data_IF_167716851959
#
_entry.id   IF_167716851959
#
_cell.length_a   1.000
_cell.length_b   1.000
_cell.length_c   1.000
_cell.angle_alpha   90.00
_cell.angle_beta   90.00
_cell.angle_gamma   90.00
#
_symmetry.space_group_name_H-M   'P 1'
#
loop_
_entity.id
_entity.type
_entity.pdbx_description
1 polymer ?
#
# COMPACT_ATOMS: atom_id res chain seq x y z
N UNK A 1 -16.81 8.09 -4.68
CA UNK A 1 -18.07 7.56 -3.58
C UNK A 1 -19.31 8.24 -4.46
N UNK A 2 -19.85 9.52 -4.75
CA UNK A 2 -20.67 10.40 -4.84
C UNK A 2 -20.86 9.98 -6.41
N UNK A 3 -19.85 10.13 -7.32
CA UNK A 3 -20.05 10.01 -8.44
C UNK A 3 -20.50 8.57 -8.57
N UNK A 4 -19.67 7.05 -8.32
CA UNK A 4 -20.26 6.36 -8.31
C UNK A 4 -21.66 5.73 -7.81
N UNK A 5 -22.62 6.47 -7.25
CA UNK A 5 -23.82 6.19 -7.43
C UNK A 5 -24.26 6.82 -7.48
N UNK A 6 -24.09 7.99 -8.28
CA UNK A 6 -24.88 8.03 -8.96
C UNK A 6 -24.75 8.03 -10.30
N UNK A 7 -23.69 6.91 -11.07
CA UNK A 7 -23.78 6.58 -12.08
C UNK A 7 -24.12 4.69 -11.94
N UNK A 8 -24.63 4.51 -10.81
CA UNK A 8 -24.83 3.42 -10.47
C UNK A 8 -23.76 2.04 -10.37
N UNK A 9 -22.25 2.64 -9.93
CA UNK A 9 -20.96 1.74 -9.94
C UNK A 9 -20.93 1.22 -8.61
N UNK A 10 -20.88 -0.21 -8.65
CA UNK A 10 -21.16 -0.74 -7.69
C UNK A 10 -19.48 -0.82 -6.96
N UNK A 11 -19.04 0.11 -6.40
CA UNK A 11 -17.47 0.31 -5.71
C UNK A 11 -17.33 -0.17 -4.55
N UNK A 12 -15.78 -0.90 -4.21
CA UNK A 12 -15.78 -1.25 -3.12
C UNK A 12 -15.60 0.27 -1.85
N UNK A 13 -15.36 1.11 -2.36
CA UNK A 13 -15.71 2.23 -2.15
C UNK A 13 -16.87 2.73 -1.35
N UNK A 14 -17.80 2.20 -2.07
CA UNK A 14 -19.06 2.51 -1.54
C UNK A 14 -19.79 0.83 -0.54
N UNK A 15 -19.28 0.20 -0.96
CA UNK A 15 -19.15 -1.34 -0.01
C UNK A 15 -18.30 -1.34 1.43
N UNK A 16 -17.67 -0.63 1.61
CA UNK A 16 -16.49 0.02 2.99
C UNK A 16 -17.19 1.37 3.24
N UNK A 17 -17.50 1.96 2.37
CA UNK A 17 -18.36 3.15 3.30
C UNK A 17 -17.15 3.98 4.32
N UNK A 18 -17.49 4.08 5.30
CA UNK A 18 -16.70 4.71 6.57
C UNK A 18 -15.68 3.88 6.83
N UNK A 19 -15.95 2.21 7.02
CA UNK A 19 -14.87 1.91 7.28
C UNK A 19 -13.83 1.46 5.83
N UNK A 20 -13.39 2.34 4.98
CA UNK A 20 -12.62 2.21 4.02
C UNK A 20 -10.87 2.10 4.39
N UNK A 21 -10.90 3.61 5.61
CA UNK A 21 -9.67 3.37 6.20
C UNK A 21 -9.18 1.86 6.96
N UNK A 22 -10.39 1.21 7.75
CA UNK A 22 -10.20 -0.13 8.24
C UNK A 22 -9.74 -1.72 7.33
N UNK A 23 -10.42 -0.89 5.87
CA UNK A 23 -10.29 -1.91 5.26
C UNK A 23 -8.86 -1.90 4.63
N UNK A 24 -8.30 -0.78 4.38
CA UNK A 24 -6.98 -0.17 3.82
C UNK A 24 -6.05 -0.46 4.59
N UNK A 25 -6.24 -0.56 5.75
CA UNK A 25 -5.19 -0.90 6.60
C UNK A 25 -5.13 -2.61 6.81
N UNK A 26 -5.95 -3.67 6.73
CA UNK A 26 -6.35 -4.90 6.67
C UNK A 26 -5.51 -5.43 5.10
N UNK A 27 -5.69 -4.91 4.46
CA UNK A 27 -5.33 -5.16 3.16
C UNK A 27 -3.89 -4.89 2.91
N UNK A 28 -3.17 -3.94 3.21
CA UNK A 28 -2.29 -3.08 3.58
C UNK A 28 -1.51 -4.26 4.03
N UNK A 29 -1.69 -4.89 5.23
CA UNK A 29 -1.17 -5.59 6.16
C UNK A 29 -1.20 -7.21 5.44
N UNK A 30 -2.04 -7.19 5.26
CA UNK A 30 -1.87 -8.85 4.45
C UNK A 30 -0.69 -8.13 3.52
N UNK A 31 -1.29 -7.56 2.40
CA UNK A 31 0.12 -7.20 1.49
C UNK A 31 1.29 -7.34 1.75
N UNK A 32 1.77 -6.61 3.03
CA UNK A 32 3.01 -6.45 3.46
C UNK A 32 3.56 -7.99 4.74
N UNK A 33 2.76 -8.63 4.73
CA UNK A 33 2.60 -9.91 5.54
C UNK A 33 3.50 -10.88 4.58
N UNK A 34 2.14 -11.11 3.11
CA UNK A 34 2.51 -11.63 1.75
C UNK A 34 4.11 -11.24 1.19
N UNK A 35 4.49 -10.44 1.11
CA UNK A 35 6.35 -10.20 0.70
C UNK A 35 6.86 -10.61 2.13
N UNK A 36 6.98 -10.49 3.28
CA UNK A 36 8.04 -10.87 4.10
C UNK A 36 7.86 -11.83 3.83
N UNK A 37 6.95 -12.67 3.61
CA UNK A 37 6.53 -14.25 3.22
C UNK A 37 7.68 -15.07 2.06
N UNK A 38 7.27 -14.27 0.77
CA UNK A 38 7.62 -14.82 -0.33
C UNK A 38 9.59 -13.61 -0.44
N UNK A 39 9.68 -13.03 0.64
CA UNK A 39 11.08 -12.88 0.72
C UNK A 39 11.98 -14.19 1.39
N UNK A 40 11.22 -14.54 2.70
CA UNK A 40 11.61 -15.81 3.39
C UNK A 40 12.04 -17.00 2.41
N UNK A 41 11.08 -17.29 1.27
CA UNK A 41 11.11 -18.16 0.65
C UNK A 41 12.09 -17.62 -1.07
N UNK A 42 12.36 -16.83 -0.88
CA UNK A 42 12.99 -16.18 -2.11
C UNK A 42 14.40 -15.95 -1.25
N UNK A 43 14.81 -16.47 0.00
CA UNK A 43 16.24 -16.17 0.83
C UNK A 43 16.91 -15.03 0.46
N UNK A 44 15.55 -14.12 0.78
CA UNK A 44 16.54 -12.64 0.84
C UNK A 44 16.81 -12.24 2.52
N UNK A 45 17.59 -11.44 2.69
CA UNK A 45 18.17 -10.91 3.76
C UNK A 45 17.65 -9.90 4.62
N UNK A 46 18.45 -9.22 5.33
CA UNK A 46 17.86 -7.76 6.35
C UNK A 46 17.64 -6.35 5.48
N UNK A 47 18.30 -6.37 4.73
CA UNK A 47 18.19 -5.23 3.68
C UNK A 47 16.59 -5.33 2.63
N UNK A 48 16.19 -6.55 2.66
CA UNK A 48 14.89 -6.53 2.13
C UNK A 48 13.94 -6.89 2.84
N UNK A 49 14.24 -6.94 4.02
CA UNK A 49 13.30 -6.71 5.16
C UNK A 49 12.65 -5.62 5.51
N UNK A 50 14.44 -4.38 5.20
CA UNK A 50 13.90 -3.17 5.83
C UNK A 50 13.11 -2.27 4.68
N UNK A 51 13.38 -2.24 3.47
CA UNK A 51 12.69 -1.98 2.41
C UNK A 51 10.98 -2.32 2.39
N UNK A 52 11.30 -3.43 2.75
CA UNK A 52 9.44 -3.42 3.22
C UNK A 52 9.26 -3.03 4.29
N UNK A 53 9.35 -2.65 5.46
CA UNK A 53 9.02 -2.43 6.56
C UNK A 53 9.05 -0.63 6.07
N UNK A 54 9.87 -0.07 5.74
CA UNK A 54 10.09 1.44 4.79
C UNK A 54 8.83 1.40 3.86
N UNK A 55 8.03 0.34 2.99
CA UNK A 55 7.08 0.61 2.56
C UNK A 55 5.48 0.04 3.06
N UNK A 56 6.03 -0.57 3.92
CA UNK A 56 4.73 -0.05 5.46
C UNK A 56 4.73 1.18 5.89
N UNK A 57 5.73 1.65 6.46
CA UNK A 57 5.44 2.91 7.27
C UNK A 57 5.04 4.10 5.94
N UNK A 58 5.30 3.86 4.48
CA UNK A 58 4.87 4.54 3.46
C UNK A 58 3.36 4.90 3.56
N UNK A 59 2.98 3.39 2.91
CA UNK A 59 1.34 3.09 3.19
C UNK A 59 0.68 3.66 4.53
N UNK A 60 1.17 2.91 5.85
CA UNK A 60 0.39 4.02 7.15
C UNK A 60 0.19 5.29 6.93
N UNK A 61 1.27 5.76 6.66
CA UNK A 61 1.12 7.62 6.30
C UNK A 61 0.38 7.58 5.21
N UNK A 62 0.42 7.26 4.21
CA UNK A 62 -0.78 7.50 3.39
C UNK A 62 -2.12 7.09 3.70
N UNK A 63 -2.77 6.26 4.31
CA UNK A 63 -3.91 5.53 4.81
C UNK A 63 -4.85 6.64 6.28
N UNK A 64 -3.19 7.04 6.78
CA UNK A 64 -3.70 7.79 8.18
C UNK A 64 -4.21 9.13 7.66
N UNK A 65 -3.36 9.99 6.62
CA UNK A 65 -3.55 11.23 6.13
C UNK A 65 -4.38 11.46 5.09
N UNK A 66 -5.01 10.13 4.32
CA UNK A 66 -5.95 10.41 3.17
C UNK A 66 -7.11 11.21 3.57
N UNK A 67 -7.20 12.05 2.93
CA UNK A 67 -9.05 12.47 2.97
C UNK A 67 -9.73 11.96 2.23
N UNK A 68 -10.74 11.34 2.26
CA UNK A 68 -11.54 9.98 1.12
C UNK A 68 -12.52 10.90 1.00
N UNK A 69 -12.96 12.09 0.70
CA UNK A 69 -13.85 13.07 0.72
C UNK A 69 -13.83 13.80 -0.63
N UNK A 70 -12.07 14.24 -0.73
CA UNK A 70 -11.34 14.81 -1.69
C UNK A 70 -10.65 13.80 -2.95
N UNK A 71 -11.60 14.01 -3.60
CA UNK A 71 -11.22 14.04 -5.22
C UNK A 71 -9.39 13.94 -5.41
N UNK A 72 -8.78 14.99 -5.27
CA UNK A 72 -7.70 15.42 -5.56
C UNK A 72 -6.71 14.63 -4.96
N UNK A 73 -6.65 14.50 -3.47
CA UNK A 73 -6.55 13.98 -3.00
C UNK A 73 -6.17 12.32 -2.62
N UNK A 74 -7.25 11.95 -2.59
CA UNK A 74 -7.26 10.62 -3.27
C UNK A 74 -6.10 10.21 -4.17
N UNK A 75 -6.61 10.98 -5.58
CA UNK A 75 -5.98 10.86 -6.62
C UNK A 75 -4.04 10.68 -6.47
N UNK A 76 -4.12 12.05 -5.40
CA UNK A 76 -2.45 12.25 -5.02
C UNK A 76 -1.91 10.98 -4.08
N UNK A 77 -2.40 9.99 -3.31
CA UNK A 77 -1.86 9.34 -2.85
C UNK A 77 -1.87 7.72 -3.89
N UNK A 78 -2.82 7.91 -4.43
CA UNK A 78 -3.04 6.59 -5.29
C UNK A 78 -1.35 6.66 -6.16
N UNK A 79 -1.56 8.18 -7.27
CA UNK A 79 -0.02 8.27 -7.78
C UNK A 79 0.99 7.95 -6.93
N UNK A 80 1.16 8.49 -5.34
CA UNK A 80 2.31 8.14 -4.53
C UNK A 80 2.72 6.98 -4.49
N UNK A 81 1.48 5.59 -4.68
CA UNK A 81 2.11 3.99 -4.81
C UNK A 81 3.60 3.91 -5.59
N UNK A 82 3.64 4.53 -6.67
CA UNK A 82 4.80 4.31 -7.65
C UNK A 82 5.94 4.20 -6.30
N UNK A 83 6.20 5.03 -5.33
CA UNK A 83 7.36 5.20 -4.46
C UNK A 83 7.50 3.83 -3.20
N UNK A 84 5.93 2.96 -2.96
CA UNK A 84 5.86 1.70 -2.51
C UNK A 84 6.75 0.96 -3.05
N UNK A 85 6.14 0.68 -4.45
CA UNK A 85 7.05 -0.22 -5.36
C UNK A 85 8.94 -0.11 -5.73
N UNK A 86 8.79 1.34 -5.96
CA UNK A 86 10.23 1.81 -5.95
C UNK A 86 11.08 1.51 -4.54
N UNK A 87 10.43 1.65 -2.90
CA UNK A 87 10.84 1.59 -1.93
C UNK A 87 11.39 -0.38 -1.89
N UNK A 88 10.06 -0.90 -2.05
CA UNK A 88 10.52 -2.47 -2.46
C UNK A 88 11.43 -2.85 -3.23
N UNK A 89 11.16 -2.01 -4.66
CA UNK A 89 12.67 -2.94 -5.16
C UNK A 89 13.86 -2.23 -5.01
N UNK A 90 14.22 -1.41 -4.53
CA UNK A 90 15.90 -0.72 -3.60
C UNK A 90 15.62 -1.50 -2.99
N UNK A 91 15.18 -2.22 -1.98
CA UNK A 91 15.33 -3.20 -1.00
C UNK A 91 15.83 -4.38 -1.58
N UNK A 92 14.71 -4.63 -2.27
CA UNK A 92 15.47 -6.06 -3.07
C UNK A 92 16.58 -6.06 -3.81
N UNK A 93 17.48 -4.90 -5.01
CA UNK A 93 18.47 -4.47 -5.48
C UNK A 93 19.31 -4.26 -4.44
N UNK A 94 19.33 -3.70 -3.00
CA UNK A 94 20.40 -3.54 -1.83
C UNK A 94 20.67 -5.04 -1.48
N UNK A 95 19.31 -6.03 -1.07
CA UNK A 95 19.70 -6.89 -0.68
C UNK A 95 20.88 -8.24 -1.95
N UNK A 96 20.21 -8.32 -2.95
CA UNK A 96 21.09 -8.70 -4.15
C UNK A 96 22.76 -8.27 -4.00
N UNK A 97 22.65 -6.69 -3.84
CA UNK A 97 24.28 -6.61 -4.40
C UNK A 97 24.90 -6.68 -2.80
N UNK A 98 24.44 -7.33 -1.63
CA UNK A 98 25.36 -7.12 -0.45
C UNK A 98 25.57 -8.40 -0.05
N UNK A 99 25.03 -9.56 -0.50
CA UNK A 99 24.58 -11.14 -0.66
C UNK A 99 25.50 -11.73 -1.35
#
# INVERSE_FOLDING_TARGET
KKDDKLVGVKSTALYFGDATKPALVAWSSFFVASLLVSGKFAGMGVPYAVGVAGAAVHMAWQIKTVNLDDVQDCMRKFASNKWVGAIIFSGIVIDKLLA
#
